data_IF_431738546832
#
_entry.id   IF_431738546832
#
_cell.length_a   1.000
_cell.length_b   1.000
_cell.length_c   1.000
_cell.angle_alpha   90.00
_cell.angle_beta   90.00
_cell.angle_gamma   90.00
#
_symmetry.space_group_name_H-M   'P 1'
#
loop_
_entity.id
_entity.type
_entity.pdbx_description
1 polymer ?
#
# COMPACT_ATOMS: atom_id res chain seq x y z
N UNK A 1 1.90 8.98 -17.05
CA UNK A 1 0.51 9.05 -15.51
C UNK A 1 1.10 9.19 -14.66
N UNK A 2 0.39 10.27 -13.81
CA UNK A 2 1.09 10.71 -12.72
C UNK A 2 1.31 9.41 -11.48
N UNK A 3 0.21 8.08 -11.74
CA UNK A 3 0.47 6.86 -11.47
C UNK A 3 1.72 6.46 -11.89
N UNK A 4 2.40 6.77 -12.82
CA UNK A 4 3.62 5.62 -13.35
C UNK A 4 4.85 6.80 -12.68
N UNK A 5 5.34 7.83 -12.58
CA UNK A 5 5.97 8.90 -11.84
C UNK A 5 6.10 8.73 -10.25
N UNK A 6 4.57 8.47 -9.28
CA UNK A 6 5.04 8.11 -8.18
C UNK A 6 5.70 6.59 -8.07
N UNK A 7 5.08 5.64 -9.00
CA UNK A 7 5.60 4.19 -8.77
C UNK A 7 7.46 4.46 -9.12
N UNK A 8 7.91 4.91 -10.34
CA UNK A 8 9.20 5.65 -10.78
C UNK A 8 9.73 6.09 -9.00
N UNK A 9 9.24 7.08 -8.85
CA UNK A 9 9.98 7.56 -7.56
C UNK A 9 10.33 6.52 -6.45
N UNK A 10 9.16 5.93 -6.00
CA UNK A 10 8.70 4.78 -5.28
C UNK A 10 10.23 3.73 -5.24
N UNK A 11 10.55 3.28 -6.96
CA UNK A 11 11.94 2.46 -7.26
C UNK A 11 12.79 3.49 -7.08
N UNK A 12 12.89 4.40 -7.33
CA UNK A 12 13.98 5.06 -7.06
C UNK A 12 14.53 5.41 -5.63
N UNK A 13 13.59 5.40 -4.90
CA UNK A 13 13.54 5.25 -3.27
C UNK A 13 14.71 3.71 -2.62
N UNK A 14 13.63 2.83 -3.41
CA UNK A 14 14.42 1.03 -3.02
C UNK A 14 16.10 1.04 -3.87
N UNK A 15 16.17 1.46 -4.98
CA UNK A 15 17.49 1.69 -5.28
C UNK A 15 18.74 2.37 -4.49
N UNK A 16 18.13 3.34 -3.89
CA UNK A 16 19.10 4.17 -3.46
C UNK A 16 19.17 3.78 -2.39
N UNK A 17 18.49 3.32 -1.42
CA UNK A 17 18.40 2.31 -0.25
C UNK A 17 19.26 0.89 -0.26
N UNK A 18 19.01 0.40 -1.83
CA UNK A 18 20.15 -0.68 -1.82
C UNK A 18 21.61 -0.58 -2.08
N UNK A 19 21.61 0.71 -2.64
CA UNK A 19 23.08 1.69 -2.90
C UNK A 19 23.76 2.10 -1.53
N UNK A 20 22.71 1.94 -0.02
CA UNK A 20 23.31 1.88 1.02
C UNK A 20 23.34 3.52 1.86
N UNK A 21 22.62 4.24 0.68
CA UNK A 21 22.03 5.48 0.97
C UNK A 21 21.46 5.45 2.16
N UNK A 22 21.35 6.34 3.25
CA UNK A 22 20.77 6.60 4.54
C UNK A 22 19.16 7.29 4.20
N UNK A 23 18.31 6.71 4.88
CA UNK A 23 17.17 7.69 4.83
C UNK A 23 16.87 9.11 4.63
N UNK A 24 17.66 9.70 5.32
CA UNK A 24 17.81 11.37 5.35
C UNK A 24 18.12 11.78 4.01
N UNK A 25 19.17 11.07 3.11
CA UNK A 25 19.58 11.34 2.04
C UNK A 25 18.75 11.54 1.20
N UNK A 26 17.76 9.99 1.06
CA UNK A 26 16.99 9.48 -0.23
C UNK A 26 15.60 10.65 0.50
N UNK A 27 15.47 11.06 1.58
CA UNK A 27 14.25 12.26 1.23
C UNK A 27 14.43 13.08 0.92
N UNK A 28 15.58 13.87 0.85
CA UNK A 28 16.49 14.78 0.50
C UNK A 28 16.53 14.94 -1.05
N UNK A 29 16.73 13.61 -1.99
CA UNK A 29 16.39 13.63 -3.00
C UNK A 29 14.91 13.29 -3.93
N UNK A 30 14.76 12.50 -3.02
CA UNK A 30 12.77 12.32 -3.49
C UNK A 30 11.82 13.37 -3.41
N UNK A 31 12.45 14.30 -2.12
CA UNK A 31 11.27 15.46 -1.78
C UNK A 31 10.36 14.64 -0.75
N UNK A 32 10.28 13.53 -0.14
CA UNK A 32 9.96 13.07 0.62
C UNK A 32 10.42 13.17 2.04
N UNK A 33 9.07 13.10 3.14
CA UNK A 33 9.36 12.84 4.35
C UNK A 33 10.45 11.81 5.24
N UNK A 34 11.02 11.74 5.83
CA UNK A 34 12.08 10.64 6.24
C UNK A 34 11.11 9.43 6.85
N UNK A 35 10.16 9.95 7.28
CA UNK A 35 8.89 8.96 7.90
C UNK A 35 8.09 7.96 6.40
N UNK A 36 8.25 8.99 5.22
CA UNK A 36 7.60 8.44 4.40
C UNK A 36 8.28 7.84 3.65
N UNK A 37 9.56 7.57 3.37
CA UNK A 37 10.54 6.73 2.79
C UNK A 37 10.91 5.34 3.76
N UNK A 38 11.19 5.64 5.08
CA UNK A 38 10.81 4.53 5.28
C UNK A 38 10.19 3.60 5.49
N UNK A 39 8.55 4.12 5.49
CA UNK A 39 7.37 3.09 4.87
C UNK A 39 7.61 2.51 3.84
N UNK A 40 8.15 3.09 2.55
CA UNK A 40 8.39 2.63 1.20
C UNK A 40 9.26 1.55 1.26
N UNK A 41 10.20 1.77 2.32
CA UNK A 41 11.64 0.75 2.40
C UNK A 41 10.75 -0.66 3.56
N UNK A 42 10.21 -0.08 4.04
CA UNK A 42 9.27 -1.56 5.12
C UNK A 42 8.15 -2.26 4.03
N UNK A 43 7.60 -1.64 3.35
CA UNK A 43 6.48 -2.20 2.64
C UNK A 43 7.74 -3.42 1.42
N UNK A 44 8.04 -2.39 1.06
CA UNK A 44 9.54 -3.23 0.18
C UNK A 44 10.12 -4.70 0.46
N UNK A 45 10.79 -4.16 2.15
CA UNK A 45 11.47 -5.19 2.76
C UNK A 45 9.96 -6.44 3.16
N UNK A 46 8.92 -6.25 2.94
CA UNK A 46 7.71 -6.91 3.94
C UNK A 46 7.31 -7.59 2.31
N UNK A 47 7.34 -7.13 1.64
CA UNK A 47 6.33 -7.82 0.28
C UNK A 47 7.02 -7.59 -1.01
N UNK A 48 8.45 -7.45 -1.34
CA UNK A 48 9.05 -7.28 -2.72
C UNK A 48 8.67 -5.98 -3.40
N UNK A 49 7.55 -5.18 -3.02
CA UNK A 49 6.81 -4.35 -4.04
C UNK A 49 6.99 -2.72 -2.58
N UNK A 50 7.53 -2.05 -3.03
CA UNK A 50 7.30 -1.00 -2.50
C UNK A 50 6.44 0.38 -3.04
N UNK A 51 5.31 -0.18 -3.65
CA UNK A 51 3.42 0.56 -3.64
C UNK A 51 3.01 0.10 -2.25
N UNK A 52 2.34 1.39 -1.59
CA UNK A 52 1.31 1.10 -1.03
C UNK A 52 0.14 0.17 -1.01
N UNK A 53 0.12 -0.53 -0.65
CA UNK A 53 -1.48 -1.06 -0.82
C UNK A 53 -2.33 -0.88 -1.55
N UNK A 54 -3.18 -0.24 -2.05
CA UNK A 54 -4.42 0.04 -2.27
C UNK A 54 -5.47 -0.19 -1.23
N UNK A 55 -5.34 0.92 -0.36
CA UNK A 55 -6.36 0.58 1.16
C UNK A 55 -7.80 -0.01 0.78
N UNK A 56 -8.56 -1.52 0.68
CA UNK A 56 -9.36 -1.67 0.49
C UNK A 56 -10.96 -0.45 0.84
N UNK A 57 -11.41 -0.21 -0.12
CA UNK A 57 -12.51 0.90 0.02
C UNK A 57 -13.52 0.53 1.19
N UNK A 58 -13.58 0.94 1.92
CA UNK A 58 -14.76 0.99 3.31
C UNK A 58 -16.03 -0.28 2.64
N UNK A 59 -16.59 0.53 1.33
CA UNK A 59 -17.93 -0.44 0.83
C UNK A 59 -17.17 -2.01 0.24
N UNK A 60 -15.95 -2.04 0.08
CA UNK A 60 -15.81 -3.69 -0.27
C UNK A 60 -15.47 -4.47 0.60
N UNK A 61 -15.47 -3.83 2.13
CA UNK A 61 -14.78 -4.32 3.29
C UNK A 61 -16.15 -4.73 3.78
N UNK A 62 -16.95 -3.48 3.37
CA UNK A 62 -18.59 -4.03 4.51
C UNK A 62 -19.51 -5.19 3.48
N UNK A 63 -19.40 -5.18 1.89
CA UNK A 63 -19.63 -6.09 1.28
C UNK A 63 -18.93 -7.65 1.75
N UNK A 64 -17.94 -7.93 2.28
CA UNK A 64 -17.27 -9.23 2.32
C UNK A 64 -17.77 -9.48 4.01
N UNK A 65 -18.34 -9.18 4.76
CA UNK A 65 -19.16 -9.27 5.66
C UNK A 65 -20.54 -10.46 5.08
N UNK A 66 -20.23 -11.32 5.31
CA UNK A 66 -21.25 -12.54 4.73
C UNK A 66 -22.13 -12.63 6.23
N UNK A 67 -23.07 -12.21 6.35
CA UNK A 67 -24.42 -12.51 7.41
C UNK A 67 -25.00 -13.94 7.21
N UNK A 68 -25.11 -14.66 8.41
CA UNK A 68 -25.79 -15.83 8.59
C UNK A 68 -26.93 -15.70 9.52
N UNK A 69 -28.11 -16.79 9.12
CA UNK A 69 -29.00 -16.64 9.75
C UNK A 69 -29.26 -17.91 11.20
N UNK A 70 -29.70 -17.50 12.69
CA UNK A 70 -29.96 -18.75 13.13
C UNK A 70 -29.40 -20.32 13.00
N UNK A 71 -29.59 -20.65 11.53
CA UNK A 71 -29.44 -22.13 10.84
C UNK A 71 -27.81 -22.09 10.37
N UNK A 72 -27.46 -20.98 10.50
CA UNK A 72 -26.18 -21.19 9.37
C UNK A 72 -26.09 -21.30 8.08
N UNK A 73 -27.22 -20.55 7.62
CA UNK A 73 -27.38 -20.43 5.97
C UNK A 73 -26.80 -18.88 6.19
N UNK A 74 -26.61 -19.31 4.51
CA UNK A 74 -25.93 -17.73 4.07
C UNK A 74 -27.37 -16.66 3.90
N UNK A 75 -27.41 -15.42 4.75
CA UNK A 75 -28.14 -14.20 4.57
C UNK A 75 -27.71 -13.50 3.11
N UNK A 76 -28.72 -13.91 1.73
CA UNK A 76 -28.07 -13.52 0.75
C UNK A 76 -28.82 -12.22 0.94
N UNK A 77 -27.69 -10.77 0.96
CA UNK A 77 -28.74 -9.36 1.13
C UNK A 77 -29.03 -9.28 -1.16
N UNK A 78 -30.05 -9.31 -1.28
CA UNK A 78 -30.66 -8.75 -2.14
C UNK A 78 -30.33 -7.13 -2.78
N UNK A 79 -29.49 -7.26 -3.27
CA UNK A 79 -28.70 -5.99 -4.08
C UNK A 79 -29.28 -6.05 -5.29
N UNK A 80 -30.05 -5.23 -6.03
CA UNK A 80 -30.39 -4.83 -7.25
C UNK A 80 -29.27 -3.94 -8.16
#
# INVERSE_FOLDING_TARGET
TEEQEQAAKRWMIIGAYQAGASERKIARLSGLSTTAVRHIILNYQQSGNPSIPKKVPKRVREKLIVEYDEDGNIIESEDE
#
